data_IF_099510091220
#
_entry.id   IF_099510091220
#
_cell.length_a   1.000
_cell.length_b   1.000
_cell.length_c   1.000
_cell.angle_alpha   90.00
_cell.angle_beta   90.00
_cell.angle_gamma   90.00
#
_symmetry.space_group_name_H-M   'P 1'
#
loop_
_entity.id
_entity.type
_entity.pdbx_description
1 polymer ?
#
# COMPACT_ATOMS: atom_id res chain seq x y z
N UNK A 1 -9.62 -22.37 -4.05
CA UNK A 1 -8.24 -22.06 -3.72
C UNK A 1 -7.47 -21.19 -4.85
N UNK A 2 -8.39 -20.00 -5.85
CA UNK A 2 -8.07 -19.17 -6.43
C UNK A 2 -6.57 -18.39 -6.17
N UNK A 3 -5.84 -18.92 -6.51
CA UNK A 3 -4.49 -18.36 -6.75
C UNK A 3 -3.73 -17.02 -7.18
N UNK A 4 -3.11 -16.14 -6.62
CA UNK A 4 -2.24 -15.73 -7.12
C UNK A 4 -1.67 -15.92 -8.59
N UNK A 5 -1.37 -15.03 -9.39
CA UNK A 5 -1.51 -13.52 -9.57
C UNK A 5 -3.37 -13.42 -9.33
N UNK A 6 -3.89 -11.95 -9.33
CA UNK A 6 -4.82 -11.14 -9.73
C UNK A 6 -4.14 -10.43 -11.02
N UNK A 7 -5.61 -10.44 -11.98
CA UNK A 7 -5.80 -9.59 -12.73
C UNK A 7 -6.82 -8.53 -12.67
N UNK A 8 -6.21 -7.33 -12.44
CA UNK A 8 -7.60 -6.11 -12.10
C UNK A 8 -7.16 -5.15 -13.46
N UNK A 9 -8.11 -4.53 -14.03
CA UNK A 9 -8.05 -3.73 -14.91
C UNK A 9 -6.92 -4.55 -16.32
N UNK A 10 -6.57 -5.40 -16.43
CA UNK A 10 -5.74 -6.04 -17.64
C UNK A 10 -4.30 -5.81 -16.88
N UNK A 11 -4.38 -5.34 -15.38
CA UNK A 11 -2.75 -5.24 -14.87
C UNK A 11 -2.68 -6.40 -13.81
N UNK A 12 -1.64 -7.28 -13.89
CA UNK A 12 -1.39 -8.66 -12.97
C UNK A 12 -0.94 -8.14 -11.53
N UNK A 13 -1.15 -8.26 -10.58
CA UNK A 13 -0.77 -8.04 -9.09
C UNK A 13 -0.97 -9.32 -8.50
N UNK A 14 0.26 -9.20 -7.54
CA UNK A 14 0.92 -10.00 -6.56
C UNK A 14 0.82 -9.37 -5.27
N UNK A 15 0.61 -10.95 -4.36
CA UNK A 15 0.85 -10.83 -2.72
C UNK A 15 1.98 -9.16 -2.66
N UNK A 16 1.97 -8.64 -1.58
CA UNK A 16 2.79 -7.87 -1.07
C UNK A 16 3.64 -8.93 -0.43
N UNK A 17 5.18 -9.08 -0.28
CA UNK A 17 6.44 -9.87 0.43
C UNK A 17 5.99 -9.72 1.93
N UNK A 18 5.93 -10.74 2.76
CA UNK A 18 6.14 -10.20 3.83
C UNK A 18 7.23 -9.95 4.49
N UNK A 19 8.18 -9.78 4.24
CA UNK A 19 9.91 -9.14 4.47
C UNK A 19 9.40 -7.61 4.04
N UNK A 20 8.95 -7.17 3.07
CA UNK A 20 8.12 -5.75 2.77
C UNK A 20 7.15 -5.21 4.02
N UNK A 21 6.53 -5.86 4.40
CA UNK A 21 5.74 -5.79 5.77
C UNK A 21 6.66 -5.25 6.88
N UNK A 22 7.14 -6.52 7.39
CA UNK A 22 8.36 -6.54 8.75
C UNK A 22 9.31 -5.95 8.44
N UNK A 23 9.86 -5.17 7.84
CA UNK A 23 10.59 -4.05 7.37
C UNK A 23 10.18 -2.67 7.18
N UNK A 24 9.05 -2.90 6.80
CA UNK A 24 8.14 -1.22 6.83
C UNK A 24 7.62 -0.53 7.70
N UNK A 25 7.32 0.62 7.85
CA UNK A 25 6.48 1.36 8.87
C UNK A 25 5.31 1.72 8.67
N UNK A 26 4.27 2.23 10.06
CA UNK A 26 3.07 2.76 10.01
C UNK A 26 3.14 4.13 9.81
N UNK A 27 2.58 4.21 8.57
CA UNK A 27 2.89 5.76 8.81
C UNK A 27 1.36 6.54 9.02
N UNK A 28 1.65 7.48 9.54
CA UNK A 28 0.43 8.78 9.93
C UNK A 28 0.32 8.36 11.25
N UNK A 29 -0.61 8.93 11.97
CA UNK A 29 -1.30 8.72 12.96
C UNK A 29 -2.73 8.93 13.16
N UNK A 30 -3.68 7.95 13.16
CA UNK A 30 -5.00 8.32 13.39
C UNK A 30 -5.87 7.25 12.49
N UNK A 31 -7.09 7.25 12.48
CA UNK A 31 -8.07 5.73 11.79
C UNK A 31 -8.89 6.96 10.79
N UNK A 32 -9.41 6.42 9.86
CA UNK A 32 -9.35 5.08 9.10
C UNK A 32 -7.58 3.72 8.77
N UNK A 33 -7.02 3.20 9.08
CA UNK A 33 -5.42 2.56 8.39
C UNK A 33 -6.32 1.90 7.43
N UNK A 34 -5.18 2.22 6.67
CA UNK A 34 -4.97 1.01 5.43
C UNK A 34 -3.89 0.63 5.57
N UNK A 35 -3.75 -1.04 4.67
CA UNK A 35 -2.52 -1.80 4.81
C UNK A 35 -2.51 -2.46 3.50
N UNK A 36 -1.16 -2.62 3.06
CA UNK A 36 -0.70 -2.82 1.93
C UNK A 36 -1.19 -4.23 1.75
N UNK A 37 -1.53 -4.65 0.64
CA UNK A 37 -2.20 -6.32 0.22
C UNK A 37 -1.60 -6.68 -1.02
N UNK A 38 -1.93 -5.97 -2.01
CA UNK A 38 -1.07 -6.37 -3.11
C UNK A 38 -0.13 -5.28 -4.08
N UNK A 39 0.41 -6.00 -5.16
CA UNK A 39 1.83 -4.85 -6.24
C UNK A 39 1.67 -5.45 -7.12
N UNK A 40 1.85 -4.83 -8.20
CA UNK A 40 2.50 -4.93 -9.69
C UNK A 40 3.53 -3.59 -9.73
N UNK A 41 3.92 -4.61 -11.00
CA UNK A 41 5.08 -3.47 -11.30
C UNK A 41 5.01 -2.55 -12.48
N UNK A 42 4.88 -1.36 -12.83
CA UNK A 42 4.55 -0.32 -13.96
C UNK A 42 5.84 -0.33 -14.48
N UNK A 43 6.22 -1.02 -15.72
CA UNK A 43 7.22 -1.01 -15.96
C UNK A 43 8.66 -1.10 -15.57
N UNK A 44 10.09 0.04 -15.31
CA UNK A 44 10.84 -0.87 -15.37
C UNK A 44 11.42 -0.36 -13.75
N UNK A 45 10.90 0.56 -13.19
CA UNK A 45 11.07 1.31 -11.59
C UNK A 45 9.67 1.97 -11.29
N UNK A 46 8.90 1.38 -11.32
CA UNK A 46 7.30 2.23 -10.68
C UNK A 46 6.63 0.94 -10.39
N UNK A 47 5.99 0.99 -8.72
CA UNK A 47 5.20 -0.18 -8.79
C UNK A 47 3.91 0.57 -8.34
N UNK A 48 2.85 -0.09 -8.66
CA UNK A 48 1.47 0.15 -8.01
C UNK A 48 1.05 -0.93 -6.39
N UNK A 49 1.18 -0.28 -5.76
CA UNK A 49 0.50 -1.22 -4.33
C UNK A 49 -1.08 -0.95 -3.70
N UNK A 50 -1.80 -1.76 -3.99
CA UNK A 50 -3.09 -1.78 -3.06
C UNK A 50 -3.12 -1.60 -1.73
N UNK A 51 -3.44 -1.00 -1.56
CA UNK A 51 -4.16 -0.72 0.42
C UNK A 51 -5.24 -1.06 0.55
N UNK A 52 -5.81 -1.72 1.81
CA UNK A 52 -6.79 -2.39 2.17
C UNK A 52 -7.01 -1.66 3.33
N UNK A 53 -8.40 -0.74 4.28
CA UNK A 53 -9.31 -0.97 5.55
C UNK A 53 -9.73 -2.54 5.46
N UNK A 54 -9.31 -2.28 7.12
CA UNK A 54 -10.15 -3.74 7.61
C UNK A 54 -11.29 -4.11 7.54
N UNK A 55 -12.06 -3.06 7.73
CA UNK A 55 -13.99 -3.42 8.22
C UNK A 55 -14.76 -3.11 6.85
N UNK A 56 -13.95 -2.43 5.68
CA UNK A 56 -14.35 -2.00 4.40
C UNK A 56 -13.97 -2.63 3.62
N UNK A 57 -14.52 -2.87 2.01
CA UNK A 57 -14.04 -3.84 1.15
C UNK A 57 -13.35 -2.73 0.30
N UNK A 58 -13.36 -1.07 0.65
CA UNK A 58 -12.40 -0.30 -0.57
C UNK A 58 -11.02 -0.50 -0.41
N UNK A 59 -10.61 0.06 -1.52
CA UNK A 59 -8.80 -0.38 -1.47
C UNK A 59 -8.84 1.31 -2.28
N UNK A 60 -7.28 1.43 -1.72
CA UNK A 60 -6.77 2.59 -2.64
C UNK A 60 -5.43 2.15 -3.31
N UNK A 61 -5.12 2.79 -4.41
CA UNK A 61 -3.85 2.56 -5.00
C UNK A 61 -2.66 3.71 -4.29
N UNK A 62 -1.57 3.43 -4.66
CA UNK A 62 -0.88 4.34 -4.43
C UNK A 62 0.49 3.81 -5.39
N UNK A 63 0.95 4.63 -6.37
CA UNK A 63 2.18 4.64 -6.99
C UNK A 63 3.74 4.97 -6.27
N UNK A 64 4.37 4.43 -6.27
CA UNK A 64 5.69 4.64 -6.13
C UNK A 64 6.67 4.94 -6.63
N UNK A 65 7.92 4.95 -6.38
CA UNK A 65 9.90 4.49 -7.36
C UNK A 65 10.10 3.21 -6.73
N UNK A 66 9.83 2.12 -7.07
CA UNK A 66 10.93 1.02 -7.18
C UNK A 66 12.30 0.84 -7.41
N UNK A 67 13.17 0.04 -6.78
CA UNK A 67 14.59 -0.21 -6.88
C UNK A 67 15.00 -1.68 -7.35
N UNK A 68 15.47 -1.83 -7.74
CA UNK A 68 16.12 -3.16 -8.07
C UNK A 68 17.00 -4.02 -6.49
N UNK A 69 16.34 -5.00 -5.86
CA UNK A 69 16.82 -5.60 -4.83
C UNK A 69 17.87 -5.59 -5.01
N UNK A 70 19.31 -5.45 -4.02
CA UNK A 70 20.64 -5.44 -3.94
C UNK A 70 20.88 -7.25 -3.66
N UNK A 71 19.91 -7.65 -3.39
CA UNK A 71 19.56 -9.55 -2.97
C UNK A 71 19.57 -9.88 -4.27
N UNK A 72 19.24 -9.01 -5.40
CA UNK A 72 18.36 -9.98 -6.89
C UNK A 72 16.79 -10.54 -6.78
N UNK A 73 16.32 -10.44 -5.72
CA UNK A 73 14.90 -10.84 -5.58
C UNK A 73 13.64 -9.94 -6.39
N UNK A 74 14.42 -9.04 -7.45
CA UNK A 74 13.51 -8.36 -7.81
C UNK A 74 13.27 -6.45 -7.58
N UNK A 75 12.48 -6.10 -7.96
CA UNK A 75 11.97 -4.46 -7.91
C UNK A 75 11.06 -4.51 -6.07
N UNK A 76 11.73 -3.84 -5.32
CA UNK A 76 10.88 -3.45 -4.39
C UNK A 76 11.10 -1.74 -4.30
N UNK A 77 10.14 -1.42 -3.26
CA UNK A 77 9.69 0.09 -2.45
C UNK A 77 11.61 0.73 -2.68
N UNK A 78 11.99 1.72 -3.22
CA UNK A 78 12.70 2.66 -3.10
C UNK A 78 12.77 3.35 -1.82
N UNK A 79 11.95 3.50 -0.93
CA UNK A 79 11.98 3.43 0.47
C UNK A 79 12.25 2.43 1.08
N UNK A 80 12.10 0.93 0.91
CA UNK A 80 12.57 -0.09 1.52
C UNK A 80 14.42 -0.43 1.42
N UNK A 81 14.51 -0.03 -0.03
CA UNK A 81 16.13 -0.16 -0.49
C UNK A 81 17.05 0.19 0.46
N UNK A 82 17.03 1.26 0.84
CA UNK A 82 17.83 2.76 1.07
C UNK A 82 17.69 3.27 2.13
N UNK A 83 16.72 2.69 2.76
CA UNK A 83 16.54 3.26 4.43
C UNK A 83 16.20 4.24 4.61
N UNK A 84 15.85 5.16 3.40
CA UNK A 84 15.64 6.32 3.80
C UNK A 84 14.13 6.25 4.34
N UNK A 85 13.66 6.32 5.29
CA UNK A 85 12.27 6.83 6.19
C UNK A 85 11.51 5.92 5.72
N UNK A 86 11.21 5.11 5.84
CA UNK A 86 10.34 3.73 5.90
C UNK A 86 9.19 3.84 4.75
N UNK A 87 9.60 2.29 4.46
CA UNK A 87 8.50 1.91 3.72
C UNK A 87 7.05 1.67 4.25
N UNK A 88 6.17 2.76 3.90
CA UNK A 88 4.81 2.76 4.27
C UNK A 88 4.28 1.41 4.37
N UNK A 89 4.13 0.18 4.82
CA UNK A 89 3.22 -0.69 5.21
C UNK A 89 2.00 -0.56 5.78
N UNK A 90 1.49 0.71 6.15
CA UNK A 90 0.19 0.96 6.23
C UNK A 90 0.57 2.37 6.74
N UNK A 91 -0.39 2.89 5.79
CA UNK A 91 -1.24 4.57 5.79
C UNK A 91 -2.54 4.66 6.54
N UNK A 92 -2.33 6.20 6.93
CA UNK A 92 -3.91 6.68 7.41
C UNK A 92 -4.12 7.57 5.84
N UNK A 93 -4.92 7.51 5.33
CA UNK A 93 -5.28 8.50 3.92
C UNK A 93 -5.37 9.47 4.50
N UNK A 94 -5.33 10.29 4.00
CA UNK A 94 -5.83 12.03 4.12
C UNK A 94 -6.99 12.15 3.26
N UNK A 95 -7.90 13.00 3.93
CA UNK A 95 -9.78 13.33 3.96
C UNK A 95 -9.75 13.56 2.45
N UNK A 96 -8.97 13.59 1.22
CA UNK A 96 -9.53 13.96 -0.01
C UNK A 96 -8.80 12.50 -0.59
N UNK A 97 -8.15 11.85 -0.12
CA UNK A 97 -7.96 10.20 -1.30
C UNK A 97 -9.39 9.88 -0.94
N UNK A 98 -9.79 9.62 -2.25
CA UNK A 98 -11.26 8.56 -2.43
C UNK A 98 -10.88 7.12 -2.57
N UNK A 99 -11.09 6.07 -2.43
CA UNK A 99 -11.67 4.50 -3.07
C UNK A 99 -11.50 4.51 -4.19
N UNK A 100 -10.46 3.80 -5.13
CA UNK A 100 -10.45 3.64 -6.36
C UNK A 100 -11.27 2.48 -7.04
N UNK A 101 -10.81 1.50 -5.96
CA UNK A 101 -11.70 0.20 -6.16
C UNK A 101 -12.25 -0.43 -4.97
N UNK A 102 -12.47 -1.87 -5.01
CA UNK A 102 -13.07 -2.71 -4.49
C UNK A 102 -11.97 -3.86 -3.93
N UNK A 103 -11.81 -4.31 -2.78
CA UNK A 103 -10.73 -5.63 -2.19
C UNK A 103 -11.47 -6.70 -2.96
N UNK A 104 -10.46 -7.95 -3.66
CA UNK A 104 -10.85 -8.90 -3.74
C UNK A 104 -10.62 -10.12 -3.01
N UNK A 105 -11.30 -11.36 -3.05
CA UNK A 105 -11.28 -12.14 -1.73
C UNK A 105 -9.79 -12.36 -1.29
N UNK A 106 -8.44 -12.44 -1.93
CA UNK A 106 -7.43 -12.82 -2.06
C UNK A 106 -6.70 -11.91 -1.10
N UNK A 107 -7.54 -10.49 -2.30
CA UNK A 107 -6.56 -9.45 -0.71
C UNK A 107 -7.19 -9.35 0.60
N UNK A 108 -8.05 -9.98 0.68
CA UNK A 108 -9.05 -9.87 1.82
C UNK A 108 -8.61 -10.89 2.97
N UNK A 109 -8.74 -12.23 2.37
CA UNK A 109 -7.49 -13.37 2.77
C UNK A 109 -5.97 -12.71 3.28
N UNK A 110 -5.03 -12.33 2.25
CA UNK A 110 -3.95 -11.30 2.37
C UNK A 110 -3.86 -10.39 3.63
N UNK A 111 -5.10 -9.59 4.07
CA UNK A 111 -4.91 -9.03 4.82
C UNK A 111 -4.93 -9.58 6.04
N UNK A 112 -6.07 -10.42 6.36
CA UNK A 112 -5.94 -11.82 7.49
C UNK A 112 -4.82 -12.21 7.55
N UNK A 113 -4.15 -12.48 6.52
CA UNK A 113 -2.98 -13.54 7.22
C UNK A 113 -2.02 -13.06 7.64
N UNK A 114 -1.52 -11.47 7.05
CA UNK A 114 -0.23 -10.57 7.08
C UNK A 114 -1.08 -9.64 8.60
N UNK A 115 -1.86 -9.23 8.67
CA UNK A 115 -2.40 -8.05 9.06
C UNK A 115 -3.35 -8.30 10.81
N UNK A 116 -3.74 -9.41 10.67
CA UNK A 116 -5.13 -9.88 11.18
C UNK A 116 -5.00 -9.82 12.54
N UNK A 117 -3.68 -10.12 13.30
CA UNK A 117 -3.18 -9.45 14.67
C UNK A 117 -3.13 -8.13 14.79
N UNK A 118 -3.37 -7.13 13.63
CA UNK A 118 -3.42 -5.56 13.70
C UNK A 118 -4.46 -4.80 13.27
N UNK A 119 -5.14 -5.52 13.43
CA UNK A 119 -6.69 -5.32 12.75
C UNK A 119 -8.15 -5.69 13.51
N UNK A 120 -8.69 -4.56 14.31
CA UNK A 120 -9.81 -5.02 15.05
C UNK A 120 -10.91 -5.78 14.34
N UNK A 121 -11.35 -5.44 13.21
CA UNK A 121 -12.55 -6.23 12.50
C UNK A 121 -11.91 -6.15 10.89
N UNK A 122 -11.59 -7.84 10.19
CA UNK A 122 -11.85 -8.21 9.18
C UNK A 122 -12.98 -8.49 8.88
N UNK A 123 -13.59 -8.18 8.10
CA UNK A 123 -15.18 -8.64 7.46
C UNK A 123 -14.78 -10.17 7.14
N UNK A 124 -15.40 -11.17 6.90
CA UNK A 124 -15.51 -12.37 6.28
C UNK A 124 -16.03 -11.95 4.73
N UNK A 125 -15.13 -12.86 4.06
CA UNK A 125 -15.48 -12.15 2.42
C UNK A 125 -16.97 -12.91 2.17
N UNK A 126 -17.92 -11.74 1.93
CA UNK A 126 -19.21 -11.84 1.73
C UNK A 126 -19.09 -12.26 0.42
N UNK A 127 -20.02 -13.76 -0.08
CA UNK A 127 -19.72 -14.21 -1.13
C UNK A 127 -20.41 -13.39 -2.51
N UNK A 128 -19.99 -12.72 -3.00
CA UNK A 128 -20.15 -12.05 -4.30
C UNK A 128 -19.76 -10.42 -3.78
N UNK A 129 -18.89 -9.90 -4.31
CA UNK A 129 -18.44 -8.29 -4.87
C UNK A 129 -18.25 -8.16 -6.19
N UNK A 130 -19.03 -8.09 -6.93
CA UNK A 130 -18.47 -8.30 -8.74
C UNK A 130 -17.90 -6.96 -8.92
N UNK A 131 -16.55 -6.32 -9.38
CA UNK A 131 -16.44 -5.21 -9.30
C UNK A 131 -17.32 -4.44 -11.04
N UNK A 132 -17.79 -3.16 -10.62
CA UNK A 132 -17.94 -2.62 -11.65
C UNK A 132 -17.42 -1.15 -12.12
N UNK A 133 -16.52 -1.28 -12.89
CA UNK A 133 -15.36 -0.63 -13.33
C UNK A 133 -15.51 0.95 -13.76
N UNK A 134 -14.93 1.50 -11.87
CA UNK A 134 -14.26 3.25 -12.00
C UNK A 134 -12.74 3.67 -12.96
N UNK A 135 -13.28 4.26 -13.53
CA UNK A 135 -11.33 4.74 -14.51
C UNK A 135 -10.55 5.43 -12.92
N UNK A 136 -9.37 4.92 -12.82
CA UNK A 136 -8.26 5.47 -12.23
C UNK A 136 -7.84 7.08 -12.38
N UNK A 137 -7.97 7.87 -11.40
CA UNK A 137 -8.40 8.96 -11.10
C UNK A 137 -6.29 8.59 -11.17
N UNK A 138 -5.62 9.08 -11.71
CA UNK A 138 -3.88 9.46 -11.43
C UNK A 138 -4.02 10.35 -10.17
N UNK A 139 -3.72 10.00 -9.08
CA UNK A 139 -3.53 10.45 -7.56
C UNK A 139 -1.70 10.17 -7.62
N UNK A 140 -0.80 10.83 -8.55
CA UNK A 140 0.54 10.72 -8.44
C UNK A 140 0.59 11.71 -7.46
N UNK A 141 1.00 10.26 -6.15
CA UNK A 141 1.84 10.76 -5.42
C UNK A 141 3.34 11.21 -5.66
N UNK A 142 3.60 12.60 -5.62
CA UNK A 142 4.62 12.63 -5.48
C UNK A 142 5.33 13.09 -4.47
N UNK A 143 6.12 11.91 -3.99
CA UNK A 143 6.72 11.79 -3.00
C UNK A 143 8.14 12.11 -2.56
N UNK A 144 8.46 12.83 -3.59
CA UNK A 144 9.28 14.13 -3.93
C UNK A 144 8.42 15.79 -3.11
N UNK A 145 7.31 15.74 -2.71
CA UNK A 145 6.37 16.48 -1.83
C UNK A 145 6.71 16.80 -0.39
N UNK A 146 7.29 15.46 0.33
CA UNK A 146 7.96 15.20 1.55
C UNK A 146 8.87 16.09 1.11
N UNK A 147 9.62 17.09 1.20
CA UNK A 147 10.34 17.75 1.72
C UNK A 147 9.94 17.64 2.78
N UNK A 148 11.02 17.77 3.58
CA UNK A 148 11.29 17.74 5.31
C UNK A 148 11.57 19.12 5.57
N UNK A 149 10.22 19.91 5.87
CA UNK A 149 9.54 21.00 6.69
C UNK A 149 9.41 20.54 8.18
N UNK A 150 10.17 19.95 8.70
CA UNK A 150 10.44 20.12 10.32
C UNK A 150 11.39 19.91 10.62
N UNK A 151 12.66 20.84 9.93
CA UNK A 151 13.92 21.50 10.05
C UNK A 151 14.00 22.47 10.09
N UNK A 152 13.32 23.63 10.51
CA UNK A 152 13.46 25.31 11.05
C UNK A 152 13.01 25.17 12.63
N UNK A 153 12.72 24.23 13.72
CA UNK A 153 12.96 24.89 15.18
C UNK A 153 14.38 25.02 15.61
N UNK A 154 14.87 26.79 15.68
CA UNK A 154 14.47 27.68 16.55
C UNK A 154 15.43 27.64 17.24
N UNK A 155 16.28 29.06 17.19
CA UNK A 155 17.25 28.96 18.63
C UNK A 155 16.57 28.64 20.13
N UNK A 156 17.70 27.60 21.01
CA UNK A 156 17.87 28.14 21.82
C UNK A 156 19.16 28.87 22.27
N UNK A 157 19.09 30.68 22.31
CA UNK A 157 20.07 31.15 22.80
C UNK A 157 20.22 30.46 24.73
N UNK A 158 21.70 30.45 24.32
CA UNK A 158 22.23 30.84 25.79
C UNK A 158 23.62 31.57 25.56
#
# INVERSE_FOLDING_TARGET
>A
MTGWPLDIEGTEYHPVPESWVEHGDDHGTGEPRVYAVSVTHLGRKELSIRYRHGPTPKTIRIRMRGTENSTGDGIVPSLLANDYGSWPRSVVPTPNVKPQDVARDEETERLREIWGSRVDEIPEPEEKAIADGGRAAEALFDIDQYHLSAFNGGRYDD
#
